data_IF_137632325679
#
_entry.id   IF_137632325679
#
_cell.length_a   1.000
_cell.length_b   1.000
_cell.length_c   1.000
_cell.angle_alpha   90.00
_cell.angle_beta   90.00
_cell.angle_gamma   90.00
#
_symmetry.space_group_name_H-M   'P 1'
#
loop_
_entity.id
_entity.type
_entity.pdbx_description
1 polymer ?
#
# COMPACT_ATOMS: atom_id res chain seq x y z
N UNK A 1 15.24 24.35 -51.78
CA UNK A 1 13.79 23.83 -51.62
C UNK A 1 13.73 22.15 -51.01
N UNK A 2 14.97 21.49 -51.31
CA UNK A 2 15.09 20.28 -50.47
C UNK A 2 15.52 20.21 -48.91
N UNK A 3 16.06 21.05 -48.43
CA UNK A 3 16.15 20.95 -47.24
C UNK A 3 15.38 20.95 -46.56
N UNK A 4 14.35 21.66 -46.23
CA UNK A 4 13.30 21.92 -45.53
C UNK A 4 12.64 20.85 -45.08
N UNK A 5 12.25 19.53 -46.34
CA UNK A 5 11.61 18.49 -46.15
C UNK A 5 12.33 17.04 -45.95
N UNK A 6 14.17 17.30 -45.48
CA UNK A 6 14.53 16.41 -44.55
C UNK A 6 14.47 16.82 -43.78
N UNK A 7 14.33 17.91 -42.77
CA UNK A 7 14.34 18.64 -41.36
C UNK A 7 12.90 18.14 -41.25
N UNK A 8 12.05 18.26 -41.83
CA UNK A 8 10.45 18.10 -41.39
C UNK A 8 10.24 16.42 -40.95
N UNK A 9 11.30 15.75 -41.88
CA UNK A 9 10.98 13.74 -41.81
C UNK A 9 11.68 13.29 -40.31
N UNK A 10 13.01 14.05 -40.06
CA UNK A 10 13.52 13.67 -39.00
C UNK A 10 12.76 14.20 -38.30
N UNK A 11 12.19 15.40 -37.83
CA UNK A 11 11.49 15.48 -36.71
C UNK A 11 10.42 15.03 -36.36
N UNK A 12 9.73 14.40 -37.43
CA UNK A 12 8.62 13.71 -37.52
C UNK A 12 8.56 11.88 -37.16
N UNK A 13 9.81 11.38 -37.42
CA UNK A 13 10.51 10.10 -36.66
C UNK A 13 10.99 10.41 -35.31
N UNK A 14 11.19 11.48 -35.27
CA UNK A 14 12.17 11.75 -33.49
C UNK A 14 10.94 11.60 -32.70
N UNK A 15 9.56 12.21 -32.77
CA UNK A 15 8.38 11.94 -32.54
C UNK A 15 7.82 10.75 -32.06
N UNK A 16 7.40 9.97 -33.15
CA UNK A 16 7.16 8.81 -33.29
C UNK A 16 7.92 7.76 -32.43
N UNK A 17 9.08 8.01 -31.95
CA UNK A 17 10.12 7.47 -31.15
C UNK A 17 10.12 7.24 -29.57
N UNK A 18 9.52 8.58 -29.52
CA UNK A 18 9.16 8.71 -27.90
C UNK A 18 7.75 8.23 -27.49
N UNK A 19 6.79 7.62 -28.72
CA UNK A 19 6.39 7.19 -27.97
C UNK A 19 5.62 5.66 -27.54
N UNK A 20 6.82 4.65 -27.60
CA UNK A 20 7.17 3.62 -27.27
C UNK A 20 7.64 3.35 -25.64
N UNK A 21 7.26 4.04 -24.68
CA UNK A 21 7.17 3.78 -23.50
C UNK A 21 6.01 3.32 -23.22
N UNK A 22 6.01 1.71 -22.66
CA UNK A 22 4.76 1.08 -22.68
C UNK A 22 4.46 1.86 -21.12
N UNK A 23 4.93 2.69 -20.65
CA UNK A 23 4.03 3.09 -18.94
C UNK A 23 2.69 3.16 -19.28
N UNK A 24 2.49 1.87 -18.92
CA UNK A 24 1.33 2.10 -18.25
C UNK A 24 0.89 2.56 -17.03
N UNK A 25 -0.28 3.81 -16.76
CA UNK A 25 -0.08 4.11 -15.05
C UNK A 25 -1.15 3.14 -14.28
N UNK A 26 -0.20 2.52 -13.24
CA UNK A 26 -1.18 1.85 -12.25
C UNK A 26 -2.79 2.06 -12.35
N UNK A 27 -3.00 3.46 -11.84
CA UNK A 27 -4.36 4.33 -11.71
C UNK A 27 -4.82 5.00 -13.36
N UNK A 28 -5.21 4.12 -14.30
CA UNK A 28 -5.41 4.74 -15.40
C UNK A 28 -7.06 4.33 -15.06
N UNK A 29 -7.81 5.55 -14.80
CA UNK A 29 -9.23 5.84 -15.23
C UNK A 29 -9.77 5.42 -15.93
N UNK A 30 -10.27 4.21 -16.34
CA UNK A 30 -11.66 3.83 -17.34
C UNK A 30 -12.42 2.76 -18.21
N UNK A 31 -11.65 1.85 -17.76
CA UNK A 31 -12.05 0.13 -18.45
C UNK A 31 -11.18 -0.56 -17.68
N UNK A 32 -9.80 -0.54 -17.38
CA UNK A 32 -9.56 -1.73 -16.65
C UNK A 32 -9.85 -1.52 -14.58
N UNK A 33 -9.74 -0.37 -14.56
CA UNK A 33 -10.19 -0.13 -13.28
C UNK A 33 -11.86 -0.66 -12.36
N UNK A 34 -12.65 -0.49 -13.31
CA UNK A 34 -13.83 -1.55 -12.99
C UNK A 34 -13.56 -3.15 -12.54
N UNK A 35 -12.64 -3.55 -13.76
CA UNK A 35 -12.62 -4.47 -13.17
C UNK A 35 -11.91 -5.11 -11.68
N UNK A 36 -10.96 -4.14 -11.45
CA UNK A 36 -10.20 -4.06 -10.23
C UNK A 36 -11.06 -3.89 -9.20
N UNK A 37 -11.69 -2.84 -9.38
CA UNK A 37 -12.30 -2.28 -8.02
C UNK A 37 -13.50 -3.19 -7.35
N UNK A 38 -14.31 -3.99 -8.59
CA UNK A 38 -15.51 -4.81 -8.33
C UNK A 38 -14.68 -5.83 -7.43
N UNK A 39 -13.09 -6.50 -7.88
CA UNK A 39 -12.79 -7.38 -7.03
C UNK A 39 -12.02 -6.94 -5.44
N UNK A 40 -11.42 -5.83 -5.46
CA UNK A 40 -11.03 -5.13 -4.58
C UNK A 40 -12.60 -4.98 -3.54
N UNK A 41 -13.98 -4.63 -3.78
CA UNK A 41 -15.29 -4.58 -3.40
C UNK A 41 -15.42 -6.34 -2.64
N UNK A 42 -14.85 -7.06 -3.68
CA UNK A 42 -15.75 -8.63 -2.82
C UNK A 42 -14.59 -9.21 -1.79
N UNK A 43 -13.25 -8.05 -1.09
CA UNK A 43 -12.37 -8.65 -0.10
C UNK A 43 -13.09 -7.86 1.32
N UNK A 44 -13.20 -9.29 1.98
CA UNK A 44 -13.63 -8.72 3.46
C UNK A 44 -12.25 -8.57 3.89
N UNK A 45 -12.30 -7.84 4.94
CA UNK A 45 -10.80 -7.93 5.65
C UNK A 45 -11.52 -7.94 7.15
N UNK A 46 -10.93 -9.77 7.57
CA UNK A 46 -10.71 -9.83 8.82
C UNK A 46 -10.35 -8.90 10.12
N UNK A 47 -11.33 -9.26 11.43
CA UNK A 47 -10.54 -8.27 12.37
C UNK A 47 -9.08 -8.29 12.73
N UNK A 48 -8.90 -7.42 13.01
CA UNK A 48 -7.34 -6.93 13.64
C UNK A 48 -7.58 -6.80 15.11
N UNK A 49 -6.61 -7.90 15.97
CA UNK A 49 -6.28 -7.19 16.99
C UNK A 49 -5.72 -5.94 17.35
N UNK A 50 -5.92 -5.30 18.70
CA UNK A 50 -4.75 -4.09 18.58
C UNK A 50 -5.48 -2.86 17.95
N UNK A 51 -5.19 -1.47 18.61
CA UNK A 51 -5.40 -0.76 18.24
C UNK A 51 -4.81 -0.22 16.99
N UNK A 52 -3.76 -0.38 16.86
CA UNK A 52 -2.57 -0.36 15.48
C UNK A 52 -3.25 -0.95 14.40
N UNK A 53 -4.00 -2.37 14.85
CA UNK A 53 -4.44 -3.38 14.27
C UNK A 53 -5.59 -3.22 13.39
N UNK A 54 -6.45 -1.92 14.25
CA UNK A 54 -7.96 -1.49 14.33
C UNK A 54 -7.81 0.18 13.10
N UNK A 55 -6.70 0.62 13.06
CA UNK A 55 -6.12 1.67 12.40
C UNK A 55 -5.58 1.22 11.12
N UNK A 56 -4.52 0.31 11.18
CA UNK A 56 -4.87 -0.50 9.75
C UNK A 56 -6.02 -1.10 8.89
N UNK A 57 -6.46 -1.88 9.74
CA UNK A 57 -7.74 -2.04 8.72
C UNK A 57 -8.53 -0.94 8.50
N UNK A 58 -8.90 0.34 9.06
CA UNK A 58 -9.22 1.39 8.48
C UNK A 58 -8.81 1.71 7.30
N UNK A 59 -7.44 1.92 7.43
CA UNK A 59 -6.82 2.71 6.15
C UNK A 59 -7.10 1.73 4.66
N UNK A 60 -6.86 0.17 5.10
CA UNK A 60 -7.31 -1.18 3.91
C UNK A 60 -8.52 -0.72 3.70
N UNK A 61 -9.76 -0.38 4.39
CA UNK A 61 -10.99 -0.39 4.10
C UNK A 61 -11.48 0.91 3.15
N UNK A 62 -10.67 1.69 3.43
CA UNK A 62 -10.98 3.17 2.71
C UNK A 62 -10.10 2.89 1.33
N UNK A 63 -8.91 2.28 1.06
CA UNK A 63 -8.44 2.43 -0.16
C UNK A 63 -8.97 0.79 -1.01
N UNK A 64 -9.08 -0.27 -0.31
CA UNK A 64 -10.04 -0.91 -1.02
C UNK A 64 -11.53 -0.92 -1.23
N UNK A 65 -12.33 -0.08 -0.47
CA UNK A 65 -13.40 0.18 -0.76
C UNK A 65 -13.91 1.88 -0.57
N UNK A 66 -13.43 3.12 -1.16
CA UNK A 66 -13.63 4.25 -0.92
C UNK A 66 -15.29 4.60 -0.97
N UNK A 67 -16.00 3.83 -1.88
CA UNK A 67 -17.05 4.00 -1.83
C UNK A 67 -18.36 3.45 -0.90
N UNK A 68 -17.58 2.79 0.52
CA UNK A 68 -17.99 1.93 1.39
C UNK A 68 -19.38 0.22 0.84
N UNK A 69 -19.12 0.52 -0.54
CA UNK A 69 -20.45 -0.70 -0.63
C UNK A 69 -19.55 -2.12 -1.27
N UNK A 70 -19.36 -2.56 -0.37
CA UNK A 70 -19.34 -4.23 -0.31
C UNK A 70 -20.07 -5.17 -1.21
N UNK A 71 -19.13 -5.62 -1.95
CA UNK A 71 -20.03 -6.86 -2.76
C UNK A 71 -20.18 -7.92 -1.73
N UNK A 72 -20.66 -9.13 -2.63
CA UNK A 72 -20.78 -10.46 -1.89
C UNK A 72 -18.87 -10.43 -1.88
N UNK A 73 -18.57 -11.17 -0.40
CA UNK A 73 -17.47 -11.66 -0.17
C UNK A 73 -17.17 -12.85 -0.90
N UNK A 74 -15.98 -12.40 -1.64
CA UNK A 74 -15.35 -13.73 -2.62
C UNK A 74 -14.23 -14.07 -2.05
N UNK A 75 -13.18 -13.13 -1.24
CA UNK A 75 -12.13 -13.50 -0.76
C UNK A 75 -12.03 -12.98 0.57
N UNK A 76 -11.40 -13.45 2.28
CA UNK A 76 -10.77 -12.96 3.34
C UNK A 76 -9.58 -12.72 3.29
N UNK A 77 -9.32 -11.43 3.53
CA UNK A 77 -8.17 -10.72 3.65
C UNK A 77 -7.77 -11.30 5.63
N UNK A 78 -6.60 -11.96 5.11
CA UNK A 78 -6.36 -12.47 7.28
C UNK A 78 -4.60 -11.40 7.18
N UNK A 79 -4.78 -11.03 8.55
CA UNK A 79 -3.51 -10.28 8.67
C UNK A 79 -2.99 -10.17 9.72
N UNK A 80 -1.85 -10.63 10.36
CA UNK A 80 -1.30 -11.33 11.47
C UNK A 80 -0.56 -9.72 11.73
N UNK A 81 -0.29 -8.66 12.75
CA UNK A 81 0.82 -7.76 12.84
C UNK A 81 1.71 -7.85 13.95
N UNK A 82 2.97 -7.50 14.20
CA UNK A 82 4.28 -7.37 14.75
C UNK A 82 4.62 -6.05 15.19
N UNK A 83 4.11 -5.66 16.21
CA UNK A 83 4.94 -3.98 16.45
C UNK A 83 6.48 -4.24 17.14
N UNK A 84 7.58 -3.42 17.27
CA UNK A 84 8.73 -3.83 17.68
C UNK A 84 9.10 -2.13 17.79
N UNK A 85 9.22 -1.81 18.87
CA UNK A 85 9.93 -0.81 19.37
C UNK A 85 11.15 -0.61 20.58
N UNK A 86 12.20 0.47 19.47
CA UNK A 86 13.45 0.28 20.12
C UNK A 86 13.33 1.38 20.19
N UNK A 87 14.30 2.05 21.42
CA UNK A 87 14.70 3.29 22.01
C UNK A 87 15.90 3.37 21.72
N UNK A 88 16.05 4.56 21.05
CA UNK A 88 18.03 4.88 21.09
C UNK A 88 18.53 6.14 21.34
N UNK A 89 19.27 5.47 22.48
CA UNK A 89 19.45 7.17 22.62
C UNK A 89 20.92 7.13 22.33
N UNK A 90 20.94 8.84 21.57
CA UNK A 90 22.04 9.02 20.70
C UNK A 90 22.86 9.77 21.63
N UNK A 91 23.99 9.03 22.36
CA UNK A 91 25.09 10.17 22.98
C UNK A 91 25.98 10.97 22.36
N UNK A 92 25.28 12.30 22.23
CA UNK A 92 26.37 13.24 22.23
C UNK A 92 26.25 14.47 22.97
N UNK A 93 25.03 14.63 23.80
CA UNK A 93 25.32 15.73 24.95
C UNK A 93 23.45 15.09 25.58
N UNK A 94 23.34 13.84 25.27
CA UNK A 94 22.61 13.36 26.41
C UNK A 94 20.95 14.12 26.40
N UNK A 95 20.37 14.47 25.47
CA UNK A 95 19.51 15.51 25.33
C UNK A 95 18.55 14.83 24.54
N UNK A 96 18.79 13.77 23.51
CA UNK A 96 17.89 13.50 22.18
C UNK A 96 17.77 12.15 22.37
N UNK A 97 16.18 11.37 23.04
CA UNK A 97 16.27 10.10 22.63
C UNK A 97 15.28 9.94 21.47
N UNK A 98 15.48 8.94 20.80
CA UNK A 98 14.85 8.32 19.52
C UNK A 98 14.26 7.16 19.38
N UNK A 99 13.08 6.77 19.35
CA UNK A 99 12.45 5.67 19.41
C UNK A 99 11.89 5.24 17.94
N UNK A 100 12.65 4.24 17.83
CA UNK A 100 12.24 3.25 16.16
C UNK A 100 11.30 2.74 15.97
N UNK A 101 10.02 2.75 15.90
CA UNK A 101 9.12 1.25 15.66
C UNK A 101 8.92 1.24 14.46
N UNK A 102 9.40 -0.43 14.49
CA UNK A 102 8.84 -1.55 13.17
C UNK A 102 7.58 -1.87 13.35
N UNK A 103 6.83 -1.69 12.06
CA UNK A 103 5.74 -2.54 12.31
C UNK A 103 5.74 -3.62 11.01
N UNK A 104 6.01 -5.15 11.41
CA UNK A 104 5.74 -6.37 10.57
C UNK A 104 4.75 -7.01 9.93
N UNK A 105 4.26 -6.96 9.37
CA UNK A 105 2.65 -7.38 8.82
C UNK A 105 2.82 -9.00 7.93
N UNK A 106 2.20 -9.92 8.30
CA UNK A 106 1.89 -11.28 7.37
C UNK A 106 0.22 -11.02 7.22
N UNK A 107 0.18 -11.06 5.87
CA UNK A 107 -1.21 -11.34 4.95
C UNK A 107 -1.33 -12.39 4.45
N UNK A 108 -2.25 -13.29 4.33
CA UNK A 108 -3.00 -14.12 3.55
C UNK A 108 -4.21 -14.02 3.24
N UNK A 109 -4.41 -13.67 1.93
CA UNK A 109 -5.83 -13.39 1.04
C UNK A 109 -6.31 -14.91 0.50
N UNK A 110 -7.53 -15.23 1.34
CA UNK A 110 -8.36 -16.68 1.21
C UNK A 110 -9.36 -16.61 0.57
N UNK A 111 -9.20 -17.41 -0.73
CA UNK A 111 -10.77 -17.60 -1.48
C UNK A 111 -12.23 -18.40 -0.52
N UNK A 112 -12.78 -17.80 -0.70
CA UNK A 112 -14.01 -18.04 0.16
C UNK A 112 -14.59 -19.09 -0.30
N UNK A 113 -14.96 -19.37 -1.43
CA UNK A 113 -15.82 -20.51 -2.42
C UNK A 113 -14.84 -21.47 -2.04
N UNK A 114 -13.44 -21.37 -2.85
CA UNK A 114 -12.69 -22.92 -2.82
C UNK A 114 -12.02 -23.35 -1.37
N UNK A 115 -11.96 -22.19 -0.04
CA UNK A 115 -11.36 -22.30 1.00
C UNK A 115 -10.16 -22.41 0.93
N UNK A 116 -9.21 -22.17 0.05
CA UNK A 116 -8.16 -22.20 -0.67
C UNK A 116 -7.05 -20.32 -0.03
N UNK A 117 -5.84 -20.63 0.45
CA UNK A 117 -5.13 -19.14 0.04
C UNK A 117 -4.55 -18.91 -1.20
N UNK A 118 -5.17 -17.81 -1.82
CA UNK A 118 -4.50 -17.91 -3.30
C UNK A 118 -3.32 -16.99 -3.16
N UNK A 119 -2.80 -15.89 -2.34
CA UNK A 119 -1.89 -15.22 -2.33
C UNK A 119 -1.55 -14.96 -0.76
N UNK A 120 -0.14 -15.15 -0.75
CA UNK A 120 -0.03 -14.62 0.77
C UNK A 120 1.43 -13.42 1.10
N UNK A 121 2.33 -12.81 2.02
CA UNK A 121 2.88 -12.16 2.00
C UNK A 121 3.16 -11.46 3.08
N UNK A 122 4.62 -10.85 3.73
CA UNK A 122 5.16 -10.30 4.58
C UNK A 122 5.33 -8.93 3.89
N UNK A 123 4.85 -7.84 4.45
CA UNK A 123 5.41 -6.46 4.86
C UNK A 123 6.11 -5.79 5.76
N UNK A 124 7.17 -4.91 5.52
CA UNK A 124 7.48 -4.19 6.57
C UNK A 124 7.46 -2.59 6.50
N UNK A 125 6.98 -1.74 7.46
CA UNK A 125 7.29 -0.37 7.25
C UNK A 125 7.93 0.01 8.98
N UNK A 126 9.17 0.86 8.79
CA UNK A 126 9.61 1.44 9.75
C UNK A 126 9.67 3.28 9.80
N UNK A 127 8.92 3.40 11.04
CA UNK A 127 9.25 5.11 11.30
C UNK A 127 9.93 5.70 12.46
N UNK A 128 9.74 6.81 12.76
CA UNK A 128 10.37 6.70 13.98
C UNK A 128 10.07 8.31 14.65
N UNK A 129 10.46 8.43 16.13
CA UNK A 129 9.62 9.78 16.60
C UNK A 129 10.91 10.01 17.47
N UNK A 130 10.77 11.42 18.16
CA UNK A 130 11.75 12.12 18.99
C UNK A 130 10.61 11.65 20.25
N UNK A 131 11.41 11.30 21.69
CA UNK A 131 11.31 11.09 23.44
C UNK A 131 11.44 12.45 23.70
N UNK A 132 10.59 13.21 24.30
CA UNK A 132 10.87 14.54 25.70
C UNK A 132 10.57 14.20 26.45
N UNK A 133 10.88 15.24 26.97
CA UNK A 133 10.28 15.22 28.78
C UNK A 133 9.05 14.72 29.35
N UNK A 134 8.20 15.69 27.83
CA UNK A 134 6.94 15.49 28.31
C UNK A 134 5.69 13.98 28.03
N UNK A 135 5.94 13.54 29.12
CA UNK A 135 4.98 12.13 28.49
C UNK A 135 3.59 12.19 27.78
N UNK A 136 3.12 13.23 28.09
CA UNK A 136 1.66 13.34 26.52
C UNK A 136 2.18 13.68 25.27
N UNK A 137 3.58 14.45 25.05
CA UNK A 137 3.75 14.88 24.00
C UNK A 137 4.66 13.83 23.91
N UNK A 138 5.03 12.68 23.72
CA UNK A 138 5.96 11.40 23.64
C UNK A 138 4.40 10.29 23.40
N UNK A 139 3.32 10.08 23.64
CA UNK A 139 2.08 9.75 23.72
C UNK A 139 1.70 10.08 22.19
N UNK A 140 1.63 11.08 22.35
CA UNK A 140 0.73 11.72 20.89
C UNK A 140 1.81 11.16 19.68
N UNK A 141 3.30 11.65 19.63
CA UNK A 141 4.25 11.18 19.11
C UNK A 141 4.27 9.79 18.12
N UNK A 142 3.82 8.89 19.20
CA UNK A 142 3.94 7.49 19.59
C UNK A 142 2.89 7.06 18.22
N UNK A 143 1.79 7.84 18.94
CA UNK A 143 -0.12 7.40 18.13
C UNK A 143 -0.11 7.92 16.57
N UNK A 144 0.93 9.13 16.63
CA UNK A 144 1.29 9.63 15.13
C UNK A 144 2.07 8.74 14.35
N UNK A 145 2.93 8.22 15.30
CA UNK A 145 3.97 7.18 14.33
C UNK A 145 3.38 5.89 13.78
N UNK A 146 2.47 5.48 14.61
CA UNK A 146 1.54 4.17 14.23
C UNK A 146 0.53 4.20 13.42
N UNK A 147 0.07 5.89 13.42
CA UNK A 147 -0.70 6.40 12.21
C UNK A 147 -0.44 6.44 10.74
N UNK A 148 1.29 6.99 10.52
CA UNK A 148 2.38 6.82 9.69
C UNK A 148 2.27 5.29 9.10
N UNK A 149 2.80 4.55 10.00
CA UNK A 149 3.03 2.75 9.79
C UNK A 149 1.74 2.21 9.12
N UNK A 150 0.46 2.67 10.20
CA UNK A 150 -0.74 1.62 9.17
C UNK A 150 -1.14 2.33 8.13
N UNK A 151 -1.05 3.62 7.22
CA UNK A 151 -1.27 4.08 6.32
C UNK A 151 -0.17 3.35 5.26
N UNK A 152 1.52 3.40 5.59
CA UNK A 152 2.51 2.75 4.67
C UNK A 152 1.92 1.20 4.43
N UNK A 153 1.91 0.97 5.36
CA UNK A 153 1.56 -0.96 5.36
C UNK A 153 0.41 -1.27 4.34
N UNK A 154 -0.99 -0.14 4.59
CA UNK A 154 -2.32 -0.33 3.70
C UNK A 154 -1.34 0.00 2.42
N UNK A 155 -1.01 0.90 2.33
CA UNK A 155 -0.46 1.10 0.56
C UNK A 155 0.13 -0.22 0.28
N UNK A 156 1.45 -0.17 0.80
CA UNK A 156 1.87 -1.82 0.34
C UNK A 156 1.12 -3.07 -0.15
N UNK A 157 0.24 -3.19 0.59
CA UNK A 157 -1.04 -4.00 0.53
C UNK A 157 -1.76 -3.79 -0.32
N UNK A 158 -2.55 -2.90 -0.30
CA UNK A 158 -2.86 -2.58 -1.74
C UNK A 158 -2.92 -2.81 -2.83
N UNK A 159 -1.33 -2.39 -2.94
CA UNK A 159 -0.62 -2.20 -4.51
C UNK A 159 0.03 -3.83 -4.73
N UNK A 160 0.21 -4.71 -3.31
CA UNK A 160 0.50 -6.08 -3.65
C UNK A 160 -0.69 -6.87 -4.20
N UNK A 161 -2.20 -6.78 -3.71
CA UNK A 161 -3.12 -7.19 -4.05
C UNK A 161 -3.94 -6.81 -5.41
N UNK A 162 -3.45 -5.52 -5.54
CA UNK A 162 -3.61 -4.92 -6.97
C UNK A 162 -3.14 -5.80 -7.77
N UNK A 163 -1.27 -5.88 -8.06
CA UNK A 163 -0.54 -6.90 -8.83
C UNK A 163 -1.47 -8.48 -8.87
N UNK A 164 -1.97 -9.13 -7.87
CA UNK A 164 -1.78 -10.50 -7.72
C UNK A 164 -3.65 -10.48 -8.47
N UNK A 165 -4.42 -9.47 -8.12
CA UNK A 165 -5.30 -9.80 -8.74
C UNK A 165 -5.56 -9.40 -10.57
N UNK A 166 -4.44 -8.23 -10.89
CA UNK A 166 -4.49 -8.09 -11.94
C UNK A 166 -4.25 -9.15 -12.96
N UNK A 167 -3.16 -10.37 -12.32
CA UNK A 167 -2.20 -11.11 -12.11
C UNK A 167 -3.37 -12.86 -12.79
N UNK A 168 -4.50 -12.86 -11.90
CA UNK A 168 -5.42 -13.81 -11.80
C UNK A 168 -6.65 -13.21 -13.13
N UNK A 169 -6.96 -11.82 -13.06
CA UNK A 169 -7.73 -11.63 -14.48
C UNK A 169 -7.07 -11.68 -15.76
N UNK A 170 -5.79 -11.67 -15.71
CA UNK A 170 -5.39 -11.89 -17.37
C UNK A 170 -4.94 -13.19 -17.97
N UNK A 171 -5.58 -14.75 -16.68
CA UNK A 171 -5.39 -15.78 -16.69
C UNK A 171 -6.56 -16.56 -17.28
N UNK A 172 -7.60 -15.97 -16.89
CA UNK A 172 -8.79 -16.07 -17.19
C UNK A 172 -9.36 -15.70 -18.35
#
# INVERSE_FOLDING_TARGET
>A
MLWSKTTALALTCSIVLLSSCGFTPLYRHQSDSAGLSSHFAAIEIAPIESRLGQKLRNHLKNKLTPDGKLSEPLYRLIITINETRNDVVILKDATSTFAKITLRVRYKLKNLNKTQIVTSGTTVATTGFNITQSEYVNIQAENGAQSRLAEQISMKIEKLLALFLKSAINKD
#
